data_IF_578517418008
#
_entry.id   IF_578517418008
#
_cell.length_a   1.000
_cell.length_b   1.000
_cell.length_c   1.000
_cell.angle_alpha   90.00
_cell.angle_beta   90.00
_cell.angle_gamma   90.00
#
_symmetry.space_group_name_H-M   'P 1'
#
loop_
_entity.id
_entity.type
_entity.pdbx_description
1 polymer ?
#
# COMPACT_ATOMS: atom_id res chain seq x y z
N UNK A 1 -62.74 7.80 15.62
CA UNK A 1 -61.82 7.17 14.79
C UNK A 1 -60.20 7.59 14.46
N UNK A 2 -59.40 7.07 15.48
CA UNK A 2 -58.23 7.91 15.73
C UNK A 2 -57.18 7.38 14.92
N UNK A 3 -56.98 7.44 13.53
CA UNK A 3 -55.63 6.50 12.98
C UNK A 3 -54.27 6.98 13.78
N UNK A 4 -53.58 6.24 14.47
CA UNK A 4 -52.00 6.42 14.52
C UNK A 4 -50.99 5.70 13.55
N UNK A 5 -50.52 6.71 13.07
CA UNK A 5 -49.32 7.06 12.12
C UNK A 5 -48.09 6.94 12.70
N UNK A 6 -47.63 6.14 13.86
CA UNK A 6 -46.26 6.44 14.07
C UNK A 6 -45.33 4.68 13.39
N UNK A 7 -44.87 5.63 12.29
CA UNK A 7 -44.46 4.89 11.19
C UNK A 7 -42.72 5.72 11.20
N UNK A 8 -42.49 5.40 12.36
CA UNK A 8 -40.54 5.78 12.58
C UNK A 8 -40.03 4.98 11.77
N UNK A 9 -39.58 5.48 10.80
CA UNK A 9 -38.61 4.77 9.86
C UNK A 9 -37.54 4.70 10.06
N UNK A 10 -36.91 4.28 11.51
CA UNK A 10 -35.21 3.81 11.31
C UNK A 10 -34.82 3.34 10.31
N UNK A 11 -34.21 4.04 9.03
CA UNK A 11 -33.18 3.84 8.10
C UNK A 11 -31.66 4.39 8.75
N UNK A 12 -31.73 3.13 9.41
CA UNK A 12 -29.92 3.15 9.75
C UNK A 12 -29.36 2.21 8.30
N UNK A 13 -28.93 3.50 7.14
CA UNK A 13 -28.47 2.95 6.39
C UNK A 13 -27.26 2.70 7.31
N UNK A 14 -26.69 1.65 6.73
CA UNK A 14 -25.06 1.21 6.90
C UNK A 14 -24.21 2.09 6.19
N UNK A 15 -24.02 3.71 6.76
CA UNK A 15 -23.02 4.02 5.88
C UNK A 15 -21.99 3.29 5.92
N UNK A 16 -21.46 3.31 4.55
CA UNK A 16 -20.01 3.08 4.25
C UNK A 16 -19.04 3.61 4.75
N UNK A 17 -17.92 2.69 4.95
CA UNK A 17 -16.53 3.73 5.14
C UNK A 17 -16.06 4.86 4.50
N UNK A 18 -16.21 4.80 3.61
CA UNK A 18 -16.13 6.33 2.78
C UNK A 18 -16.63 6.99 2.62
N UNK A 19 -17.71 7.03 3.10
CA UNK A 19 -18.97 8.31 3.47
C UNK A 19 -18.43 9.07 4.91
N UNK A 20 -17.73 7.96 5.80
CA UNK A 20 -17.43 9.12 7.01
C UNK A 20 -16.10 9.64 6.77
N UNK A 21 -15.08 9.12 5.53
CA UNK A 21 -14.01 9.87 5.65
C UNK A 21 -14.25 10.94 5.17
N UNK A 22 -15.57 11.39 4.45
CA UNK A 22 -16.08 11.93 3.25
C UNK A 22 -16.01 13.28 4.14
N UNK A 23 -14.90 14.90 3.52
CA UNK A 23 -15.46 15.55 3.94
C UNK A 23 -14.70 16.29 5.62
N UNK A 24 -14.12 14.92 5.78
CA UNK A 24 -13.74 15.10 7.35
C UNK A 24 -12.90 16.80 7.40
N UNK A 25 -11.54 16.93 6.40
CA UNK A 25 -11.02 18.40 6.80
C UNK A 25 -11.66 19.63 6.90
N UNK A 26 -13.22 19.64 5.72
CA UNK A 26 -14.28 20.65 6.18
C UNK A 26 -15.09 20.25 7.52
N UNK A 27 -15.01 19.17 7.73
CA UNK A 27 -15.88 19.38 9.07
C UNK A 27 -15.31 20.16 10.00
N UNK A 28 -13.78 19.42 10.24
CA UNK A 28 -12.68 20.05 10.76
C UNK A 28 -12.62 21.31 11.09
N UNK A 29 -12.24 22.06 9.62
CA UNK A 29 -12.31 23.39 9.59
C UNK A 29 -13.14 24.14 9.74
N UNK A 30 -14.04 23.97 9.61
CA UNK A 30 -15.96 24.31 10.56
C UNK A 30 -15.83 24.41 11.25
N UNK A 31 -15.67 23.68 12.48
CA UNK A 31 -15.59 23.11 13.41
C UNK A 31 -14.69 24.54 14.36
N UNK A 32 -13.39 24.68 13.84
CA UNK A 32 -12.27 25.28 14.54
C UNK A 32 -12.08 27.11 14.03
N UNK A 33 -12.89 27.39 12.99
CA UNK A 33 -13.11 28.38 12.37
C UNK A 33 -11.72 28.93 11.08
N UNK A 34 -11.11 27.60 10.58
CA UNK A 34 -10.34 27.71 9.59
C UNK A 34 -10.33 27.22 8.73
N UNK A 35 -9.62 27.34 7.52
CA UNK A 35 -9.52 26.84 6.14
C UNK A 35 -9.45 25.98 6.04
N UNK A 36 -10.56 24.62 5.22
CA UNK A 36 -9.83 23.28 5.30
C UNK A 36 -8.62 22.93 4.35
N UNK A 37 -8.05 24.09 3.89
CA UNK A 37 -6.46 23.72 3.30
C UNK A 37 -5.71 23.72 3.90
N UNK A 38 -5.69 24.56 4.79
CA UNK A 38 -4.81 24.76 6.34
C UNK A 38 -4.96 23.54 7.02
N UNK A 39 -6.19 22.55 7.36
CA UNK A 39 -6.38 21.70 8.26
C UNK A 39 -5.83 20.13 7.20
N UNK A 40 -5.65 19.89 6.09
CA UNK A 40 -5.27 18.89 5.13
C UNK A 40 -3.57 19.35 5.13
N UNK A 41 -3.16 20.31 5.22
CA UNK A 41 -1.72 20.84 5.76
C UNK A 41 -0.59 20.12 6.66
N UNK A 42 -1.40 20.34 7.88
CA UNK A 42 -1.32 20.22 9.48
C UNK A 42 -1.48 18.68 8.74
N UNK A 43 -2.15 17.56 8.15
CA UNK A 43 -2.71 16.46 8.45
C UNK A 43 -1.46 15.75 7.40
N UNK A 44 -0.72 16.48 6.73
CA UNK A 44 0.39 16.09 5.67
C UNK A 44 1.73 15.90 6.50
N UNK A 45 1.58 16.96 7.65
CA UNK A 45 2.66 17.51 7.97
C UNK A 45 3.61 18.67 7.25
N UNK A 46 3.11 18.98 6.63
CA UNK A 46 3.64 20.75 6.39
C UNK A 46 3.02 21.54 7.40
N UNK A 47 2.49 21.87 8.25
CA UNK A 47 2.10 22.69 9.05
C UNK A 47 1.72 21.82 10.67
N UNK A 48 2.32 22.74 11.72
CA UNK A 48 1.93 22.06 13.19
C UNK A 48 1.08 22.48 13.71
N UNK A 49 0.12 22.16 14.51
CA UNK A 49 -1.37 22.61 14.79
C UNK A 49 -1.76 21.75 15.62
N UNK A 50 -1.83 22.23 17.40
CA UNK A 50 -1.94 20.93 18.29
C UNK A 50 -3.86 21.02 18.68
N UNK A 51 -4.27 21.94 17.82
CA UNK A 51 -5.57 22.13 17.90
C UNK A 51 -6.49 21.16 16.80
N UNK A 52 -5.73 21.58 15.58
CA UNK A 52 -6.02 20.57 14.12
C UNK A 52 -5.38 19.57 14.54
N UNK A 53 -4.56 18.99 15.16
CA UNK A 53 -3.83 17.84 15.18
C UNK A 53 -4.86 17.01 16.35
N UNK A 54 -5.35 17.53 17.71
CA UNK A 54 -6.18 16.69 17.97
C UNK A 54 -7.78 16.96 17.50
N UNK A 55 -8.04 17.56 17.07
CA UNK A 55 -9.27 17.76 16.66
C UNK A 55 -9.00 16.43 14.99
N UNK A 56 -8.16 16.42 14.58
CA UNK A 56 -8.22 15.49 13.30
C UNK A 56 -8.16 13.47 14.31
N UNK A 57 -7.44 13.73 15.40
CA UNK A 57 -7.77 12.29 16.43
C UNK A 57 -8.44 12.32 16.90
N UNK A 58 -9.84 13.51 17.49
CA UNK A 58 -11.08 12.97 17.80
C UNK A 58 -12.24 12.58 16.84
N UNK A 59 -12.02 13.17 15.46
CA UNK A 59 -12.92 12.60 14.65
C UNK A 59 -12.37 11.85 13.72
N UNK A 60 -11.42 10.95 13.59
CA UNK A 60 -10.81 9.99 13.79
C UNK A 60 -11.41 8.71 14.38
N UNK A 61 -10.81 8.81 15.56
CA UNK A 61 -11.57 7.78 16.58
C UNK A 61 -13.24 7.78 16.74
N UNK A 62 -14.02 9.17 16.44
CA UNK A 62 -15.41 8.88 15.99
C UNK A 62 -15.92 8.12 15.35
N UNK A 63 -15.09 8.06 14.07
CA UNK A 63 -15.15 7.53 12.68
C UNK A 63 -14.65 5.72 13.26
N UNK A 64 -13.68 5.46 13.61
CA UNK A 64 -13.53 4.17 14.03
C UNK A 64 -14.99 3.38 15.34
N UNK A 65 -15.18 4.31 16.28
CA UNK A 65 -16.02 3.56 16.94
C UNK A 65 -17.83 3.73 16.32
N UNK A 66 -18.01 4.31 15.21
CA UNK A 66 -19.01 4.30 14.15
C UNK A 66 -18.81 2.93 13.46
N UNK A 67 -17.52 2.38 12.66
CA UNK A 67 -17.58 1.22 12.59
C UNK A 67 -17.48 0.23 13.11
N UNK A 68 -17.19 0.08 14.63
CA UNK A 68 -17.65 -1.23 15.21
C UNK A 68 -16.08 -1.61 15.99
N UNK A 69 -14.98 -0.21 14.75
CA UNK A 69 -13.66 -0.58 15.15
C UNK A 69 -13.04 0.25 16.43
N UNK A 70 -13.20 -1.14 17.52
CA UNK A 70 -12.95 -0.29 18.75
C UNK A 70 -11.55 1.06 18.98
N UNK A 71 -11.90 2.12 19.62
CA UNK A 71 -10.95 3.53 19.92
C UNK A 71 -9.42 3.04 19.48
N UNK A 72 -8.90 3.46 19.17
CA UNK A 72 -7.37 3.74 18.67
C UNK A 72 -7.13 4.47 20.66
N UNK A 73 -7.44 3.29 21.31
CA UNK A 73 -7.60 4.67 22.68
C UNK A 73 -5.97 4.63 22.85
N UNK A 74 -5.71 6.08 23.22
CA UNK A 74 -5.16 6.67 24.04
C UNK A 74 -5.03 5.74 25.66
N UNK A 75 -4.56 4.88 25.74
CA UNK A 75 -3.59 4.02 26.75
C UNK A 75 -2.58 4.78 26.68
N UNK A 76 -2.05 5.90 27.26
CA UNK A 76 -1.22 6.55 28.03
C UNK A 76 -1.20 5.26 28.99
N UNK A 77 0.39 4.31 28.50
CA UNK A 77 0.91 3.46 29.92
C UNK A 77 0.87 2.11 29.64
N UNK A 78 0.26 1.77 28.42
CA UNK A 78 0.67 0.63 28.03
C UNK A 78 1.27 0.46 26.36
N UNK A 79 2.37 0.83 26.41
CA UNK A 79 3.34 0.11 25.15
C UNK A 79 3.32 -1.10 24.69
N UNK A 80 2.20 -1.18 23.82
CA UNK A 80 2.60 -2.70 23.13
C UNK A 80 4.23 -2.79 22.50
N UNK A 81 4.37 -3.78 23.08
CA UNK A 81 6.39 -3.53 22.68
C UNK A 81 6.22 -3.76 21.56
N UNK A 82 7.15 -2.54 20.99
CA UNK A 82 6.80 -2.52 19.30
C UNK A 82 7.69 -4.00 19.01
N UNK A 83 8.45 -5.24 19.47
CA UNK A 83 8.68 -5.97 18.86
C UNK A 83 7.41 -7.04 18.14
N UNK A 84 6.30 -6.78 18.76
CA UNK A 84 5.35 -7.73 18.10
C UNK A 84 4.45 -6.96 16.57
N UNK A 85 4.73 -6.23 16.60
CA UNK A 85 4.60 -5.45 15.14
C UNK A 85 4.56 -5.99 14.00
N UNK A 86 3.88 -6.71 13.03
CA UNK A 86 4.30 -7.04 11.61
C UNK A 86 4.86 -6.31 11.12
N UNK A 87 6.01 -5.96 10.38
CA UNK A 87 6.93 -5.40 9.52
C UNK A 87 6.59 -5.71 7.95
N UNK A 88 6.14 -5.04 6.85
CA UNK A 88 6.22 -5.42 5.88
C UNK A 88 7.15 -6.59 5.31
N UNK A 89 8.38 -6.31 5.04
CA UNK A 89 9.74 -7.19 4.79
C UNK A 89 9.16 -8.31 5.23
N UNK A 90 8.84 -8.71 6.72
CA UNK A 90 9.00 -10.12 7.01
C UNK A 90 7.44 -11.13 6.48
N UNK A 91 6.40 -10.05 6.32
CA UNK A 91 5.36 -10.50 6.13
C UNK A 91 5.58 -11.16 4.56
N UNK A 92 6.28 -10.40 3.62
CA UNK A 92 7.04 -10.51 2.55
C UNK A 92 7.62 -11.87 2.20
N UNK A 93 8.64 -11.66 3.30
CA UNK A 93 9.47 -12.73 3.25
C UNK A 93 8.83 -14.46 3.61
N UNK A 94 7.51 -14.38 4.41
CA UNK A 94 6.87 -15.06 4.61
C UNK A 94 5.82 -16.21 3.89
N UNK A 95 5.64 -15.13 2.81
CA UNK A 95 4.60 -15.24 1.93
C UNK A 95 4.84 -15.39 0.66
N UNK A 96 6.81 -15.35 0.43
CA UNK A 96 7.33 -15.24 -0.78
C UNK A 96 6.50 -16.08 -2.31
N UNK A 97 6.12 -17.22 -1.65
CA UNK A 97 5.69 -18.34 -2.43
C UNK A 97 4.43 -17.98 -2.72
N UNK A 98 3.58 -17.28 -1.79
CA UNK A 98 2.46 -16.90 -2.30
C UNK A 98 2.33 -15.27 -3.03
N UNK A 99 2.86 -14.79 -2.78
CA UNK A 99 3.30 -13.64 -3.62
C UNK A 99 4.00 -14.21 -5.14
N UNK A 100 4.43 -15.30 -5.44
CA UNK A 100 4.82 -15.50 -6.94
C UNK A 100 3.55 -16.51 -7.31
N UNK A 101 2.76 -17.00 -6.57
CA UNK A 101 1.85 -17.79 -7.16
C UNK A 101 0.42 -16.80 -7.77
N UNK A 102 0.35 -16.12 -7.18
CA UNK A 102 -1.09 -14.92 -7.06
C UNK A 102 -0.02 -13.95 -8.35
N UNK A 103 0.79 -13.43 -8.66
CA UNK A 103 1.52 -13.14 -9.85
C UNK A 103 1.54 -13.97 -11.11
N UNK A 104 1.58 -14.80 -11.16
CA UNK A 104 1.88 -15.89 -11.68
C UNK A 104 0.22 -15.88 -12.23
N UNK A 105 -0.89 -16.19 -11.52
CA UNK A 105 -2.30 -16.16 -12.21
C UNK A 105 -2.68 -15.23 -12.58
N UNK A 106 -2.40 -13.92 -12.05
CA UNK A 106 -2.26 -12.48 -12.68
C UNK A 106 -1.62 -12.52 -13.61
N UNK A 107 -0.76 -12.74 -14.15
CA UNK A 107 0.17 -12.56 -15.39
C UNK A 107 -0.34 -13.44 -16.15
N UNK A 108 -0.81 -14.32 -15.98
CA UNK A 108 -1.70 -15.31 -16.80
C UNK A 108 -3.07 -14.77 -17.55
N UNK A 109 -3.43 -14.37 -16.87
CA UNK A 109 -5.14 -13.81 -16.79
C UNK A 109 -4.74 -12.42 -17.85
N UNK A 110 -3.67 -12.08 -17.50
CA UNK A 110 -3.44 -10.58 -18.59
C UNK A 110 -3.12 -10.63 -20.01
N UNK A 111 -3.90 -10.10 -20.55
CA UNK A 111 -3.96 -10.05 -22.39
C UNK A 111 -2.55 -9.78 -23.07
N UNK A 112 -1.70 -8.65 -22.34
CA UNK A 112 -0.52 -8.27 -23.02
C UNK A 112 0.17 -8.85 -22.57
N UNK A 113 0.47 -9.06 -21.18
CA UNK A 113 1.63 -10.53 -20.44
C UNK A 113 1.66 -11.97 -21.31
N UNK A 114 0.26 -12.26 -21.77
CA UNK A 114 -0.18 -13.40 -22.04
C UNK A 114 0.20 -14.10 -23.82
N UNK A 115 0.55 -12.87 -24.23
CA UNK A 115 0.91 -12.83 -25.90
C UNK A 115 2.26 -13.50 -26.01
N UNK A 116 3.60 -13.31 -24.87
CA UNK A 116 4.46 -14.20 -24.74
C UNK A 116 4.35 -15.45 -24.15
N UNK A 117 4.21 -16.11 -25.27
CA UNK A 117 4.41 -18.08 -25.06
C UNK A 117 5.38 -18.40 -24.57
N UNK A 118 5.60 -18.51 -22.39
CA UNK A 118 6.61 -19.09 -21.97
C UNK A 118 6.03 -20.33 -20.87
N UNK A 119 6.84 -20.98 -20.91
CA UNK A 119 6.73 -22.10 -19.87
C UNK A 119 6.21 -20.84 -18.49
N UNK A 120 5.18 -21.55 -17.32
CA UNK A 120 5.32 -21.15 -16.24
C UNK A 120 6.81 -21.24 -15.44
N UNK A 121 6.85 -22.13 -14.88
CA UNK A 121 8.22 -22.22 -14.39
C UNK A 121 9.45 -21.05 -15.00
N UNK A 122 9.71 -20.41 -16.71
CA UNK A 122 10.58 -19.95 -16.83
C UNK A 122 10.12 -18.25 -16.28
N UNK A 123 8.84 -18.17 -16.68
CA UNK A 123 8.04 -17.02 -15.98
C UNK A 123 8.36 -16.53 -15.01
N UNK A 124 8.03 -17.18 -13.43
CA UNK A 124 8.23 -16.93 -12.38
C UNK A 124 9.67 -17.24 -12.05
N UNK A 125 10.48 -17.46 -12.88
CA UNK A 125 11.83 -17.67 -12.09
C UNK A 125 12.34 -16.19 -11.77
N UNK A 126 12.78 -15.43 -12.25
CA UNK A 126 13.06 -14.11 -12.14
C UNK A 126 12.44 -13.41 -11.08
N UNK A 127 11.34 -13.42 -10.16
CA UNK A 127 9.95 -12.83 -9.47
C UNK A 127 10.44 -13.34 -8.15
N UNK A 128 11.24 -14.17 -8.07
CA UNK A 128 11.69 -14.32 -6.31
C UNK A 128 13.08 -13.32 -6.45
N UNK A 129 13.94 -13.46 -7.13
CA UNK A 129 15.06 -12.49 -7.01
C UNK A 129 15.09 -11.79 -6.75
N UNK A 130 13.90 -10.92 -7.61
CA UNK A 130 13.19 -9.98 -7.59
C UNK A 130 12.55 -9.14 -6.26
N UNK A 131 11.89 -9.90 -5.84
CA UNK A 131 11.00 -9.77 -4.19
C UNK A 131 11.99 -9.55 -2.88
N UNK A 132 13.23 -10.44 -3.29
CA UNK A 132 14.33 -10.52 -2.50
C UNK A 132 15.12 -9.13 -2.42
N UNK A 133 15.58 -9.02 -3.68
CA UNK A 133 16.06 -7.59 -3.97
C UNK A 133 15.49 -6.23 -3.60
N UNK A 134 13.91 -6.65 -3.58
CA UNK A 134 13.09 -5.11 -3.20
C UNK A 134 12.99 -4.99 -1.71
N UNK A 135 12.89 -6.28 -0.77
CA UNK A 135 13.16 -6.39 0.66
C UNK A 135 14.42 -5.92 0.87
N UNK A 136 15.51 -5.95 0.36
CA UNK A 136 16.77 -5.72 0.75
C UNK A 136 17.09 -4.07 0.59
N UNK A 137 16.79 -3.48 -0.43
CA UNK A 137 16.66 -2.26 -0.35
C UNK A 137 15.78 -1.52 0.39
N UNK A 138 14.67 -1.63 0.60
CA UNK A 138 13.70 -1.11 1.40
C UNK A 138 14.38 -1.02 3.03
N UNK A 139 15.68 -1.84 3.40
CA UNK A 139 16.20 -1.84 4.48
C UNK A 139 17.32 -0.40 3.96
N UNK A 140 17.66 0.02 3.00
CA UNK A 140 18.69 1.14 2.91
C UNK A 140 17.85 2.02 2.90
N UNK A 141 18.76 3.17 3.83
CA UNK A 141 17.81 4.52 3.83
C UNK A 141 17.45 5.34 2.22
N UNK A 142 16.12 5.99 2.31
CA UNK A 142 16.01 6.22 1.12
C UNK A 142 17.32 6.97 0.47
N UNK A 143 17.88 7.97 0.43
CA UNK A 143 19.16 8.56 0.02
C UNK A 143 20.12 7.49 -0.91
N UNK A 144 20.11 6.64 -0.15
CA UNK A 144 21.27 5.66 -0.60
C UNK A 144 20.77 4.37 -1.56
N UNK A 145 19.46 4.27 -1.53
CA UNK A 145 18.54 3.29 -2.38
C UNK A 145 18.64 3.22 -3.52
N UNK A 146 19.11 4.61 -4.53
CA UNK A 146 19.43 4.71 -5.81
C UNK A 146 20.96 4.63 -5.95
N UNK A 147 22.15 4.09 -5.15
CA UNK A 147 23.30 3.28 -5.13
C UNK A 147 22.95 1.93 -5.04
N UNK A 148 22.08 1.66 -4.45
CA UNK A 148 22.28 -0.29 -3.80
C UNK A 148 22.03 -0.67 -5.38
N UNK A 149 22.63 -1.95 -5.20
CA UNK A 149 22.93 -2.89 -5.99
C UNK A 149 21.60 -3.57 -6.61
N UNK A 150 21.23 -3.88 -7.84
CA UNK A 150 20.07 -4.23 -8.21
C UNK A 150 20.08 -5.03 -9.24
N UNK A 151 20.94 -6.10 -9.55
CA UNK A 151 21.26 -7.07 -10.24
C UNK A 151 20.20 -8.13 -11.08
N UNK A 152 19.11 -8.27 -9.52
CA UNK A 152 18.31 -9.07 -10.40
C UNK A 152 17.11 -8.41 -11.21
N UNK A 153 17.27 -6.94 -10.99
CA UNK A 153 16.05 -6.01 -12.10
C UNK A 153 17.42 -5.96 -13.39
N UNK A 154 18.40 -5.82 -13.22
CA UNK A 154 19.00 -5.87 -14.63
C UNK A 154 19.08 -6.91 -15.65
N UNK A 155 18.96 -8.09 -14.14
CA UNK A 155 19.08 -9.46 -15.21
C UNK A 155 17.26 -9.26 -15.48
N UNK A 156 16.60 -8.83 -15.26
CA UNK A 156 15.04 -9.39 -15.22
C UNK A 156 14.89 -8.55 -16.86
N UNK A 157 15.59 -7.13 -16.85
CA UNK A 157 15.24 -6.61 -18.03
C UNK A 157 15.59 -7.25 -18.96
N UNK A 158 16.95 -7.54 -18.97
CA UNK A 158 17.63 -8.21 -20.21
C UNK A 158 16.88 -9.22 -20.42
N UNK A 159 16.48 -10.41 -19.40
CA UNK A 159 15.75 -11.09 -19.52
C UNK A 159 14.45 -11.55 -20.79
N UNK A 160 13.49 -10.33 -20.32
CA UNK A 160 12.60 -10.03 -20.82
C UNK A 160 12.60 -9.38 -22.18
N UNK A 161 13.35 -8.58 -22.44
CA UNK A 161 13.72 -8.49 -24.03
C UNK A 161 14.15 -9.86 -25.26
N UNK A 162 14.67 -10.44 -24.15
CA UNK A 162 15.31 -12.03 -25.32
C UNK A 162 14.11 -12.79 -25.32
N UNK A 163 12.98 -12.86 -24.01
CA UNK A 163 11.63 -13.40 -24.40
C UNK A 163 10.65 -12.69 -25.14
N UNK A 164 11.23 -11.38 -25.55
CA UNK A 164 10.06 -10.95 -26.31
C UNK A 164 8.99 -9.92 -26.38
N UNK A 165 9.52 -10.05 -24.46
CA UNK A 165 8.67 -8.91 -23.81
C UNK A 165 8.11 -7.75 -24.21
N UNK A 166 7.93 -6.13 -24.10
CA UNK A 166 7.50 -5.23 -24.30
C UNK A 166 8.16 -4.12 -23.41
N UNK A 167 8.72 -3.50 -23.57
CA UNK A 167 8.67 -2.15 -22.25
C UNK A 167 7.67 -2.23 -21.45
N UNK A 168 6.30 -2.13 -21.89
CA UNK A 168 5.44 -1.98 -21.15
C UNK A 168 4.94 -3.49 -20.52
N UNK A 169 5.13 -4.47 -21.25
CA UNK A 169 5.21 -5.94 -20.59
C UNK A 169 5.56 -6.13 -18.98
N UNK A 170 7.13 -5.67 -19.45
CA UNK A 170 7.60 -5.28 -18.22
C UNK A 170 7.27 -4.55 -17.15
N UNK A 171 6.95 -3.44 -17.35
CA UNK A 171 6.02 -2.15 -16.19
C UNK A 171 5.08 -3.00 -15.43
N UNK A 172 4.01 -3.36 -16.76
CA UNK A 172 3.15 -4.58 -15.92
C UNK A 172 3.66 -5.26 -15.00
N UNK A 173 4.47 -6.26 -15.19
CA UNK A 173 4.95 -7.58 -13.76
C UNK A 173 5.68 -6.53 -12.74
N UNK A 174 5.90 -5.50 -12.81
CA UNK A 174 6.87 -4.90 -11.60
C UNK A 174 5.03 -4.35 -10.74
N UNK A 175 4.00 -3.72 -11.57
CA UNK A 175 3.09 -3.61 -11.27
C UNK A 175 1.45 -4.57 -10.55
N UNK A 176 1.83 -5.75 -11.13
CA UNK A 176 1.56 -7.23 -10.04
C UNK A 176 2.30 -7.39 -9.79
N UNK A 177 3.39 -7.14 -9.28
CA UNK A 177 4.28 -7.71 -7.78
C UNK A 177 3.61 -6.65 -6.66
N UNK A 178 3.80 -5.07 -7.04
CA UNK A 178 2.95 -4.34 -5.98
C UNK A 178 1.25 -4.49 -5.38
N UNK A 179 0.80 -5.05 -6.71
CA UNK A 179 -0.62 -5.27 -6.80
C UNK A 179 -1.16 -6.72 -5.60
N UNK A 180 -0.07 -7.73 -5.67
CA UNK A 180 -0.27 -8.64 -5.14
C UNK A 180 0.64 -8.44 -3.52
N UNK A 181 1.45 -7.84 -3.34
CA UNK A 181 2.75 -6.72 -2.38
C UNK A 181 1.27 -6.21 -1.36
N UNK A 182 0.47 -5.60 -2.18
CA UNK A 182 -0.83 -4.54 -1.45
C UNK A 182 -2.34 -5.05 -0.52
N UNK A 183 -2.18 -6.66 -1.40
CA UNK A 183 -3.26 -7.40 -1.28
C UNK A 183 -2.58 -7.96 0.05
N UNK A 184 -1.54 -8.36 0.11
CA UNK A 184 -0.90 -9.38 1.61
C UNK A 184 -0.91 -8.44 2.59
N UNK A 185 -0.55 -7.25 2.70
CA UNK A 185 -0.62 -6.01 3.12
C UNK A 185 -1.82 -5.63 4.24
N UNK A 186 -3.16 -5.62 2.99
CA UNK A 186 -4.25 -5.50 3.23
C UNK A 186 -4.51 -6.09 4.32
N UNK A 187 -4.35 -7.91 4.11
CA UNK A 187 -5.34 -8.73 4.77
C UNK A 187 -4.43 -8.57 6.12
N UNK A 188 -3.26 -8.33 6.48
CA UNK A 188 -3.02 -8.36 7.52
C UNK A 188 -2.83 -7.36 8.06
N UNK A 189 -3.56 -6.07 7.56
CA UNK A 189 -3.57 -4.72 8.34
C UNK A 189 -3.74 -4.71 9.48
N UNK A 190 -4.74 -5.96 10.18
CA UNK A 190 -5.35 -5.42 11.56
C UNK A 190 -3.87 -6.00 12.50
N UNK A 191 -2.75 -6.73 12.03
CA UNK A 191 -1.83 -7.19 12.79
C UNK A 191 -0.40 -6.36 12.84
N UNK A 192 -0.49 -5.33 11.92
CA UNK A 192 0.61 -4.34 11.43
C UNK A 192 0.74 -2.86 12.31
N UNK A 193 1.29 -1.82 12.53
CA UNK A 193 1.06 -0.84 13.34
C UNK A 193 1.17 0.46 12.31
N UNK A 194 -0.04 0.73 12.02
CA UNK A 194 -0.39 1.57 11.28
C UNK A 194 0.75 2.68 10.54
N UNK A 195 1.10 3.56 11.58
CA UNK A 195 2.31 4.45 11.21
C UNK A 195 4.02 3.19 10.05
N UNK A 196 4.23 1.82 10.92
CA UNK A 196 4.93 1.41 10.08
C UNK A 196 4.20 1.13 9.31
N UNK A 197 2.87 0.66 8.66
CA UNK A 197 3.01 0.10 7.44
C UNK A 197 3.34 1.08 6.34
N UNK A 198 2.48 2.46 6.70
CA UNK A 198 2.89 3.45 5.91
C UNK A 198 4.31 3.63 5.51
N UNK A 199 5.16 3.82 6.43
CA UNK A 199 6.38 3.96 6.16
C UNK A 199 6.75 2.70 5.41
N UNK A 200 6.63 1.46 5.67
CA UNK A 200 6.77 0.42 5.01
C UNK A 200 6.65 0.26 3.46
N UNK A 201 5.14 0.78 3.19
CA UNK A 201 4.78 0.49 1.50
C UNK A 201 4.92 1.65 0.72
N UNK A 202 6.11 2.57 1.49
CA UNK A 202 7.02 4.13 1.10
C UNK A 202 8.16 3.44 0.33
N UNK A 203 8.63 2.85 1.74
CA UNK A 203 9.54 2.41 0.97
C UNK A 203 9.90 1.59 -0.17
N UNK A 204 8.48 0.43 -0.17
CA UNK A 204 8.41 -0.32 -0.70
C UNK A 204 8.13 -0.02 -2.20
N UNK A 205 7.53 0.89 -2.57
CA UNK A 205 6.91 1.65 -3.49
C UNK A 205 8.21 2.34 -3.98
N UNK A 206 8.70 2.93 -3.78
CA UNK A 206 10.47 3.95 -3.81
C UNK A 206 11.30 2.24 -4.55
N UNK A 207 11.43 1.58 -3.44
CA UNK A 207 12.30 0.40 -4.45
C UNK A 207 12.13 -0.67 -5.31
N UNK A 208 10.50 -0.44 -5.57
CA UNK A 208 10.34 -1.26 -6.61
C UNK A 208 10.44 -0.07 -8.00
N UNK A 209 9.97 0.95 -7.88
CA UNK A 209 10.24 1.70 -8.89
C UNK A 209 11.81 2.04 -9.72
N UNK A 210 12.68 2.55 -8.48
CA UNK A 210 14.06 1.95 -8.77
C UNK A 210 14.00 0.50 -9.50
N UNK A 211 13.77 -0.28 -9.36
CA UNK A 211 14.18 -1.40 -9.89
C UNK A 211 13.52 -1.45 -11.22
N UNK A 212 12.69 -1.19 -10.81
CA UNK A 212 11.46 -0.68 -12.70
C UNK A 212 12.31 0.09 -13.88
N UNK A 213 13.05 1.08 -13.07
CA UNK A 213 13.95 2.12 -13.89
C UNK A 213 15.22 1.23 -14.51
N UNK A 214 15.38 0.42 -13.41
CA UNK A 214 16.96 -0.35 -14.07
C UNK A 214 16.64 -1.45 -14.67
N UNK A 215 15.69 -2.17 -14.58
CA UNK A 215 14.89 -2.86 -15.46
C UNK A 215 14.98 -2.47 -17.05
N UNK A 216 14.15 -1.18 -16.80
CA UNK A 216 13.99 -0.68 -18.48
C UNK A 216 14.94 0.05 -19.01
N UNK A 217 16.45 0.40 -18.12
CA UNK A 217 17.31 0.64 -18.57
C UNK A 217 18.17 -0.18 -19.38
N UNK A 218 18.28 -1.70 -19.04
CA UNK A 218 19.47 -2.93 -19.29
C UNK A 218 18.71 -3.29 -20.34
N UNK A 219 17.01 -3.30 -19.80
CA UNK A 219 15.86 -3.55 -21.28
C UNK A 219 16.33 -2.91 -22.43
N UNK A 220 16.50 -1.64 -22.22
CA UNK A 220 16.59 -0.67 -23.64
C UNK A 220 18.01 -0.76 -23.99
N UNK A 221 19.52 -1.14 -23.28
CA UNK A 221 20.83 -1.07 -23.39
C UNK A 221 21.31 -2.15 -24.16
N UNK A 222 20.34 -3.27 -24.66
CA UNK A 222 20.96 -4.19 -25.70
C UNK A 222 20.40 -3.98 -27.36
N UNK A 223 19.47 -2.59 -27.69
CA UNK A 223 19.33 -2.39 -29.31
C UNK A 223 20.94 -1.96 -29.82
#
# INVERSE_FOLDING_TARGET
>A
MYRDNSNTNTNLEKQSPQTLYRGLYVRIARKLGVDASYVSRVARGDRRSSEVEGALRQALDEIDQQLGRGSFGTESGRSRPASAAKRLNILMKQNRDRIRKEWLTHSQADPNLNRVKIAAKKRTAPIVPLIEETMKVMKVNVKDMAAASMKAAEHHGRLRQSQGFTPMGLVEEYNLVRRCVFALAQEHVRQMDAQLLIQDLTQFGEALDLQTQRALQDYLAIN
#
